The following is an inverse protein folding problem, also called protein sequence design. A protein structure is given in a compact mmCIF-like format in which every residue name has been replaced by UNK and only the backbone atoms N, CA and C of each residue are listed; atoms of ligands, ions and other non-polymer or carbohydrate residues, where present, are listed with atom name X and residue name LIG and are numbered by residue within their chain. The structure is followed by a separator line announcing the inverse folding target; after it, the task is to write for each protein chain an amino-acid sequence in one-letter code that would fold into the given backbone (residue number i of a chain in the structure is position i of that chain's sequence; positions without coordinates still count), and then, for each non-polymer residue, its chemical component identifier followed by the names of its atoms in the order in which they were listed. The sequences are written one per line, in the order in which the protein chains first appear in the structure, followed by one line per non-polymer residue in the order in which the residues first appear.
data_IF_585230594492
#
_entry.id   IF_585230594492
#
_cell.length_a   1.000
_cell.length_b   1.000
_cell.length_c   1.000
_cell.angle_alpha   90.00
_cell.angle_beta   90.00
_cell.angle_gamma   90.00
#
_symmetry.space_group_name_H-M   'P 1'
#
loop_
_entity.id
_entity.type
_entity.pdbx_description
1 polymer ?
#
# COMPACT_ATOMS: atom_id res chain seq x y z
N UNK A 1 66.03 -29.18 20.78
CA UNK A 1 65.82 -27.93 21.66
C UNK A 1 66.41 -26.74 20.97
N UNK A 2 65.75 -25.57 21.05
CA UNK A 2 66.06 -24.15 21.02
C UNK A 2 66.39 -23.83 22.09
N UNK A 3 67.33 -23.50 22.82
CA UNK A 3 68.05 -22.78 23.84
C UNK A 3 67.90 -21.20 23.76
N UNK A 4 66.43 -20.53 24.11
CA UNK A 4 66.03 -19.11 23.95
C UNK A 4 67.17 -18.64 25.13
N UNK A 5 67.91 -17.73 24.93
CA UNK A 5 68.75 -16.89 26.42
C UNK A 5 67.67 -15.90 26.50
N UNK A 6 67.52 -15.42 27.53
CA UNK A 6 66.84 -13.92 28.18
C UNK A 6 65.73 -14.69 28.33
N UNK A 7 64.45 -13.33 28.77
CA UNK A 7 62.92 -13.80 29.41
C UNK A 7 62.36 -14.07 28.19
N UNK A 8 61.95 -15.77 28.53
CA UNK A 8 60.44 -16.00 27.86
C UNK A 8 59.72 -15.09 27.72
N UNK A 9 59.09 -14.76 27.20
CA UNK A 9 57.85 -14.30 26.72
C UNK A 9 56.47 -14.98 26.13
N UNK A 10 55.16 -14.64 25.96
CA UNK A 10 54.03 -15.64 25.72
C UNK A 10 54.63 -15.69 24.13
N UNK A 11 54.39 -15.01 23.70
CA UNK A 11 55.00 -15.13 22.09
C UNK A 11 56.30 -16.27 21.54
N UNK A 12 57.53 -16.53 22.49
CA UNK A 12 58.42 -17.48 22.39
C UNK A 12 57.49 -18.85 22.36
N UNK A 13 56.43 -19.00 23.65
CA UNK A 13 56.16 -20.46 23.85
C UNK A 13 55.27 -20.74 22.23
N UNK A 14 55.02 -19.86 21.49
CA UNK A 14 54.13 -19.69 20.09
C UNK A 14 54.65 -20.24 19.31
N UNK A 15 56.16 -20.09 19.35
CA UNK A 15 56.46 -19.33 17.57
C UNK A 15 57.56 -21.08 17.37
N UNK A 16 57.36 -21.53 18.84
CA UNK A 16 57.98 -23.33 18.33
C UNK A 16 57.64 -24.25 17.18
N UNK A 17 57.61 -23.54 16.15
CA UNK A 17 57.14 -24.53 14.51
C UNK A 17 56.99 -23.51 13.21
N UNK A 18 58.40 -23.08 13.23
CA UNK A 18 58.28 -22.80 11.56
C UNK A 18 59.63 -22.82 11.27
N UNK A 19 59.54 -24.10 10.64
CA UNK A 19 60.10 -24.67 9.70
C UNK A 19 59.65 -25.73 8.61
N UNK A 20 59.64 -25.42 7.39
CA UNK A 20 58.94 -26.02 6.51
C UNK A 20 57.26 -25.73 6.22
N UNK A 21 56.94 -24.85 5.56
CA UNK A 21 55.90 -24.89 4.27
C UNK A 21 54.69 -26.00 4.54
N UNK A 22 54.20 -26.04 5.97
CA UNK A 22 52.77 -26.77 6.01
C UNK A 22 52.11 -26.17 7.14
N UNK A 23 50.96 -25.26 7.07
CA UNK A 23 49.72 -24.91 7.28
C UNK A 23 50.49 -24.89 9.32
N UNK A 24 50.68 -23.37 10.11
CA UNK A 24 51.08 -23.58 11.07
C UNK A 24 49.53 -24.46 11.70
N UNK A 25 50.26 -25.30 13.04
CA UNK A 25 49.62 -26.03 13.43
C UNK A 25 49.23 -25.08 14.63
N UNK A 26 48.13 -25.16 14.91
CA UNK A 26 47.62 -24.70 16.11
C UNK A 26 48.43 -24.80 17.30
N UNK A 27 48.86 -23.50 18.41
CA UNK A 27 49.24 -23.62 19.37
C UNK A 27 48.60 -24.12 20.62
N UNK A 28 48.89 -25.58 20.16
CA UNK A 28 48.47 -26.41 21.40
C UNK A 28 48.39 -26.22 22.54
N UNK A 29 49.52 -25.41 23.28
CA UNK A 29 49.94 -25.34 24.81
C UNK A 29 49.15 -23.93 25.26
N UNK A 30 48.61 -23.24 24.62
CA UNK A 30 47.87 -22.04 24.94
C UNK A 30 46.49 -22.16 25.37
N UNK A 31 45.90 -22.14 26.22
CA UNK A 31 44.24 -22.27 26.78
C UNK A 31 44.05 -20.30 26.32
N UNK A 32 42.85 -20.60 24.99
CA UNK A 32 42.63 -19.28 24.94
C UNK A 32 41.33 -19.23 25.69
N UNK A 33 41.36 -17.84 26.49
CA UNK A 33 40.05 -17.52 27.19
C UNK A 33 39.05 -17.07 26.18
N UNK A 34 38.06 -17.47 26.07
CA UNK A 34 37.08 -17.33 24.91
C UNK A 34 35.96 -17.08 26.25
N UNK A 35 35.42 -15.90 26.16
CA UNK A 35 34.01 -15.41 26.30
C UNK A 35 32.84 -16.39 26.72
N UNK A 36 31.79 -16.46 27.42
CA UNK A 36 30.43 -17.60 27.40
C UNK A 36 29.89 -16.93 26.64
N UNK A 37 29.77 -16.00 26.64
CA UNK A 37 29.04 -14.65 26.02
C UNK A 37 29.06 -14.58 24.15
N UNK A 38 28.18 -15.61 23.53
CA UNK A 38 27.94 -14.61 22.17
C UNK A 38 27.35 -13.71 22.10
N UNK A 39 28.05 -12.67 21.19
CA UNK A 39 27.49 -11.80 20.66
C UNK A 39 26.83 -11.74 19.60
N UNK A 40 25.54 -12.10 19.33
CA UNK A 40 24.57 -12.38 18.07
C UNK A 40 24.41 -10.97 17.54
N UNK A 41 24.69 -10.77 16.47
CA UNK A 41 23.28 -9.62 15.22
C UNK A 41 22.38 -10.23 14.60
N UNK A 42 21.16 -10.01 15.33
CA UNK A 42 20.11 -10.26 15.06
C UNK A 42 19.18 -9.60 14.28
N UNK A 43 18.89 -9.44 13.12
CA UNK A 43 18.00 -9.00 12.42
C UNK A 43 16.51 -8.53 13.27
N UNK A 44 15.87 -7.42 13.41
CA UNK A 44 14.67 -7.32 13.60
C UNK A 44 13.62 -7.98 12.97
N UNK A 45 12.42 -8.60 13.88
CA UNK A 45 11.61 -9.56 13.86
C UNK A 45 10.79 -9.04 12.23
N UNK A 46 10.24 -9.78 11.76
CA UNK A 46 9.35 -9.45 10.48
C UNK A 46 7.75 -8.43 10.89
N UNK A 47 7.89 -7.54 10.71
CA UNK A 47 6.49 -6.96 11.59
C UNK A 47 5.01 -7.15 10.81
N UNK A 48 5.34 -7.12 9.01
CA UNK A 48 3.89 -7.09 8.31
C UNK A 48 3.46 -8.03 8.66
N UNK A 49 4.27 -9.67 8.08
CA UNK A 49 3.87 -10.95 9.00
C UNK A 49 2.93 -11.26 10.00
N UNK A 50 3.77 -10.76 11.14
CA UNK A 50 2.88 -11.27 12.27
C UNK A 50 2.03 -10.04 12.47
N UNK A 51 1.62 -8.41 11.91
CA UNK A 51 -0.16 -7.96 11.81
C UNK A 51 -0.66 -9.17 10.65
N UNK A 52 -0.34 -9.65 9.66
CA UNK A 52 -1.15 -10.52 8.84
C UNK A 52 -1.71 -11.77 9.63
N UNK A 53 -0.80 -12.16 10.41
CA UNK A 53 -1.22 -13.36 10.91
C UNK A 53 -2.35 -13.37 12.05
N UNK A 54 -1.95 -12.06 12.59
CA UNK A 54 -3.05 -11.88 14.01
C UNK A 54 -4.15 -10.90 13.92
N UNK A 55 -4.35 -10.05 13.07
CA UNK A 55 -5.33 -9.51 12.61
C UNK A 55 -6.01 -9.92 11.34
N UNK A 56 -5.64 -10.66 10.26
CA UNK A 56 -6.35 -10.76 8.86
C UNK A 56 -5.78 -12.08 8.80
N UNK A 57 -6.47 -13.23 9.67
CA UNK A 57 -6.03 -14.55 8.76
C UNK A 57 -7.57 -15.17 8.79
N UNK A 58 -7.63 -15.65 7.25
CA UNK A 58 -8.74 -16.56 7.14
C UNK A 58 -8.30 -17.35 6.00
N UNK A 59 -8.88 -19.11 6.42
CA UNK A 59 -8.41 -19.77 5.72
C UNK A 59 -9.06 -19.87 4.64
N UNK A 60 -8.59 -21.06 3.49
CA UNK A 60 -9.00 -21.36 2.50
C UNK A 60 -8.85 -22.62 1.91
N UNK A 61 -9.70 -23.40 1.16
CA UNK A 61 -9.71 -25.30 1.32
C UNK A 61 -9.30 -25.21 -0.21
N UNK A 62 -8.97 -24.71 -1.08
CA UNK A 62 -8.47 -24.20 -2.61
C UNK A 62 -7.16 -23.51 -2.46
N UNK A 63 -6.27 -24.25 -3.49
CA UNK A 63 -5.01 -23.85 -3.46
C UNK A 63 -5.47 -22.04 -4.77
N UNK A 64 -6.55 -22.08 -5.64
CA UNK A 64 -7.14 -20.64 -6.09
C UNK A 64 -8.00 -20.28 -4.91
N UNK A 65 -7.88 -18.67 -4.38
CA UNK A 65 -8.95 -18.45 -3.46
C UNK A 65 -9.47 -17.53 -4.44
N UNK A 66 -10.79 -17.18 -4.31
CA UNK A 66 -11.26 -16.01 -5.00
C UNK A 66 -11.99 -14.79 -4.04
N UNK A 67 -12.53 -14.07 -4.59
CA UNK A 67 -13.01 -12.89 -3.63
C UNK A 67 -13.83 -11.84 -4.53
N UNK A 68 -15.07 -11.50 -3.76
CA UNK A 68 -15.80 -10.75 -4.99
C UNK A 68 -15.43 -9.28 -4.48
N UNK A 69 -15.25 -8.09 -5.21
CA UNK A 69 -15.38 -6.44 -4.97
C UNK A 69 -16.75 -6.10 -5.14
N UNK A 70 -16.63 -4.86 -4.33
CA UNK A 70 -18.14 -4.39 -4.69
C UNK A 70 -17.24 -2.58 -4.91
N UNK A 71 -16.90 -2.25 -6.26
CA UNK A 71 -16.60 -1.38 -6.52
C UNK A 71 -17.66 -0.53 -6.93
N UNK A 72 -18.48 0.64 -6.07
CA UNK A 72 -19.12 1.45 -6.27
C UNK A 72 -18.48 2.36 -7.45
N UNK A 73 -19.02 2.03 -8.93
CA UNK A 73 -18.47 3.22 -10.14
C UNK A 73 -19.21 4.54 -10.05
N UNK A 74 -20.21 5.08 -9.22
CA UNK A 74 -20.79 5.31 -8.99
C UNK A 74 -20.36 6.24 -7.16
N UNK A 75 -19.37 7.22 -8.10
CA UNK A 75 -19.17 7.72 -6.58
C UNK A 75 -20.53 8.78 -5.63
N UNK A 76 -20.83 8.39 -5.23
CA UNK A 76 -22.22 8.50 -4.11
C UNK A 76 -22.01 10.19 -3.54
N UNK A 77 -20.45 10.47 -3.01
CA UNK A 77 -20.49 12.02 -2.62
C UNK A 77 -20.67 13.01 -3.57
N UNK A 78 -20.08 12.51 -4.94
CA UNK A 78 -20.35 13.43 -5.82
C UNK A 78 -20.73 13.58 -6.91
N UNK A 79 -21.52 12.87 -7.70
CA UNK A 79 -21.80 12.33 -8.66
C UNK A 79 -21.90 13.73 -9.92
N UNK A 80 -20.48 13.66 -10.28
CA UNK A 80 -19.94 14.73 -11.33
C UNK A 80 -19.53 14.10 -12.53
N UNK A 81 -20.13 14.81 -13.76
CA UNK A 81 -19.82 14.22 -14.95
C UNK A 81 -19.24 16.14 -15.87
N UNK A 82 -18.79 15.61 -16.90
CA UNK A 82 -18.42 16.89 -17.87
C UNK A 82 -19.19 16.87 -18.57
N UNK A 83 -19.47 17.98 -19.47
CA UNK A 83 -20.20 18.39 -20.97
C UNK A 83 -18.56 17.88 -21.49
N UNK A 84 -19.34 16.69 -22.81
CA UNK A 84 -17.85 16.77 -24.12
C UNK A 84 -18.32 17.71 -24.79
N UNK A 85 -19.25 17.95 -25.24
CA UNK A 85 -19.23 19.01 -26.18
C UNK A 85 -20.26 19.91 -25.91
N UNK A 86 -20.28 21.25 -26.38
CA UNK A 86 -20.99 22.73 -25.79
C UNK A 86 -22.07 22.60 -26.46
N UNK A 87 -23.02 22.95 -24.99
CA UNK A 87 -24.73 23.13 -25.12
C UNK A 87 -25.02 23.83 -26.67
N UNK A 88 -26.11 23.60 -27.50
CA UNK A 88 -26.51 24.79 -28.45
C UNK A 88 -25.30 25.59 -29.10
N UNK A 89 -23.95 24.51 -29.63
CA UNK A 89 -23.26 24.84 -30.08
C UNK A 89 -22.31 26.58 -30.10
N UNK A 90 -22.53 26.23 -28.45
CA UNK A 90 -21.94 27.57 -27.48
C UNK A 90 -22.38 29.00 -27.45
N UNK A 91 -23.73 28.47 -28.08
CA UNK A 91 -24.69 29.63 -27.69
C UNK A 91 -25.70 29.83 -26.46
N UNK A 92 -25.74 30.97 -26.02
CA UNK A 92 -26.72 31.09 -24.80
C UNK A 92 -27.81 29.81 -24.70
N UNK A 93 -28.13 29.64 -23.40
CA UNK A 93 -29.42 28.62 -23.48
C UNK A 93 -30.54 29.53 -22.72
N UNK A 94 -31.51 29.06 -22.88
CA UNK A 94 -32.88 29.62 -22.13
C UNK A 94 -34.06 28.85 -21.03
N UNK A 95 -34.07 29.28 -20.24
CA UNK A 95 -34.59 28.51 -19.11
C UNK A 95 -36.29 28.23 -20.30
N UNK A 96 -36.59 27.01 -19.40
CA UNK A 96 -38.04 26.23 -20.16
C UNK A 96 -37.71 25.77 -21.64
N UNK A 97 -36.11 25.95 -22.10
CA UNK A 97 -36.07 25.19 -23.43
C UNK A 97 -35.29 23.74 -23.08
N UNK A 98 -35.70 22.68 -24.47
CA UNK A 98 -34.90 21.38 -24.11
C UNK A 98 -33.55 21.67 -24.79
N UNK A 99 -32.66 21.25 -24.98
CA UNK A 99 -31.40 20.62 -25.63
C UNK A 99 -30.97 19.56 -25.29
N UNK A 100 -29.81 19.48 -26.42
CA UNK A 100 -29.26 17.96 -26.44
C UNK A 100 -27.89 18.44 -25.65
N UNK A 101 -27.44 17.32 -24.63
CA UNK A 101 -26.20 17.11 -23.79
C UNK A 101 -25.29 16.00 -24.38
N UNK A 102 -24.62 16.24 -24.62
CA UNK A 102 -23.14 15.33 -24.55
C UNK A 102 -22.48 15.26 -23.41
N UNK A 103 -22.64 14.20 -22.82
CA UNK A 103 -21.61 14.41 -21.73
C UNK A 103 -20.49 12.93 -21.36
N UNK A 104 -20.06 13.22 -20.52
CA UNK A 104 -18.31 11.78 -20.15
C UNK A 104 -18.30 11.92 -18.88
N UNK A 105 -17.54 11.12 -18.39
CA UNK A 105 -17.43 10.55 -17.11
C UNK A 105 -16.13 11.90 -16.97
N UNK A 106 -16.19 12.34 -15.66
CA UNK A 106 -15.06 13.27 -14.75
C UNK A 106 -13.79 12.05 -14.69
N UNK A 107 -12.70 12.33 -15.04
CA UNK A 107 -11.72 11.01 -14.51
C UNK A 107 -11.14 11.85 -13.33
N UNK A 108 -11.24 13.14 -13.26
CA UNK A 108 -9.96 13.94 -12.67
C UNK A 108 -10.73 14.06 -10.91
N UNK A 109 -9.92 13.65 -10.21
CA UNK A 109 -10.16 13.84 -8.15
C UNK A 109 -9.65 15.70 -8.73
N UNK A 110 -10.42 16.72 -8.52
CA UNK A 110 -10.46 17.98 -8.86
C UNK A 110 -9.51 18.62 -9.87
N UNK A 111 -9.64 18.52 -10.93
CA UNK A 111 -9.23 18.55 -11.81
C UNK A 111 -10.26 18.05 -13.02
N UNK A 112 -10.48 19.06 -14.13
CA UNK A 112 -11.02 18.69 -15.41
C UNK A 112 -10.68 18.35 -16.28
N UNK A 113 -10.59 17.12 -16.68
CA UNK A 113 -10.28 16.04 -17.24
C UNK A 113 -11.54 15.41 -17.92
N UNK A 114 -11.58 15.44 -19.84
CA UNK A 114 -12.38 14.43 -20.31
C UNK A 114 -11.80 13.21 -20.62
N UNK A 115 -12.59 12.37 -19.56
CA UNK A 115 -12.17 10.66 -19.88
C UNK A 115 -12.78 10.16 -20.82
N UNK A 116 -13.63 10.39 -21.90
CA UNK A 116 -13.52 9.58 -22.81
C UNK A 116 -14.39 8.33 -22.12
N UNK A 117 -15.17 8.66 -21.33
CA UNK A 117 -15.66 6.91 -20.76
C UNK A 117 -17.23 7.83 -20.60
N UNK A 118 -18.46 6.83 -20.43
CA UNK A 118 -19.75 6.67 -20.48
C UNK A 118 -19.96 6.94 -19.58
N UNK A 119 -21.28 8.21 -18.83
CA UNK A 119 -21.94 8.41 -17.71
C UNK A 119 -23.11 7.08 -17.51
N UNK A 120 -22.66 5.81 -16.59
CA UNK A 120 -23.51 5.14 -16.47
C UNK A 120 -25.14 5.27 -15.42
N UNK A 121 -24.44 5.93 -14.94
CA UNK A 121 -25.76 6.63 -13.55
C UNK A 121 -27.01 7.33 -14.01
N UNK A 122 -26.79 7.96 -15.19
CA UNK A 122 -28.12 9.08 -15.22
C UNK A 122 -29.10 7.95 -15.92
N UNK A 123 -30.05 8.78 -14.96
CA UNK A 123 -31.49 8.09 -15.50
C UNK A 123 -32.63 9.43 -15.73
N UNK A 124 -33.41 9.35 -16.86
CA UNK A 124 -34.15 9.90 -16.76
C UNK A 124 -35.37 10.92 -15.37
N UNK A 125 -35.16 11.79 -15.36
CA UNK A 125 -35.67 12.69 -14.18
C UNK A 125 -35.21 13.89 -13.22
N UNK A 126 -33.29 12.84 -13.29
CA UNK A 126 -32.20 13.51 -12.52
C UNK A 126 -32.19 14.93 -13.05
N UNK A 127 -31.87 15.33 -12.25
CA UNK A 127 -31.52 16.89 -11.47
C UNK A 127 -30.08 17.07 -11.70
N UNK A 128 -29.69 17.95 -12.64
CA UNK A 128 -27.61 18.46 -12.51
C UNK A 128 -27.93 19.89 -12.33
N UNK A 129 -26.90 20.41 -12.27
CA UNK A 129 -25.98 21.44 -11.88
C UNK A 129 -24.92 21.75 -13.08
N UNK A 130 -25.13 22.86 -13.96
CA UNK A 130 -23.83 22.91 -14.85
C UNK A 130 -23.16 24.04 -14.39
N UNK A 131 -22.41 24.12 -13.88
CA UNK A 131 -21.21 25.28 -13.04
C UNK A 131 -20.42 25.35 -14.62
N UNK A 132 -20.47 26.49 -15.09
CA UNK A 132 -19.95 27.47 -16.00
C UNK A 132 -18.53 27.75 -15.67
N UNK A 133 -17.34 27.92 -16.15
CA UNK A 133 -16.27 28.22 -16.12
C UNK A 133 -15.63 29.20 -17.09
N UNK A 134 -16.83 29.33 -18.22
CA UNK A 134 -16.58 30.21 -19.30
C UNK A 134 -16.42 31.80 -18.83
N UNK A 135 -15.39 32.74 -18.69
CA UNK A 135 -15.68 34.02 -18.01
C UNK A 135 -15.89 34.22 -16.46
N UNK A 136 -15.38 33.59 -15.72
CA UNK A 136 -15.80 33.11 -14.36
C UNK A 136 -14.44 33.11 -13.23
N UNK A 137 -13.12 33.56 -14.33
CA UNK A 137 -12.14 34.08 -13.41
C UNK A 137 -12.56 35.05 -12.17
N UNK A 138 -13.29 35.44 -11.92
CA UNK A 138 -13.25 36.77 -11.29
C UNK A 138 -14.72 37.31 -9.90
N UNK A 139 -15.16 35.85 -9.93
CA UNK A 139 -16.63 36.27 -8.83
C UNK A 139 -17.69 35.61 -9.45
N UNK A 140 -18.14 34.70 -9.63
CA UNK A 140 -19.54 34.26 -9.71
C UNK A 140 -19.78 32.59 -9.73
N UNK A 141 -20.23 31.77 -8.82
CA UNK A 141 -20.84 30.68 -9.24
C UNK A 141 -22.06 30.64 -9.98
N UNK A 142 -21.99 30.54 -11.12
CA UNK A 142 -23.02 30.32 -12.16
C UNK A 142 -23.06 29.08 -12.27
N UNK A 143 -24.51 28.50 -11.98
CA UNK A 143 -24.87 27.68 -11.77
C UNK A 143 -26.67 27.51 -12.79
N UNK A 144 -26.35 26.53 -13.83
CA UNK A 144 -27.67 26.65 -14.99
C UNK A 144 -27.85 24.87 -14.54
N UNK A 145 -29.44 25.24 -13.92
CA UNK A 145 -30.24 23.80 -13.42
C UNK A 145 -30.98 23.12 -14.41
N UNK A 146 -30.41 21.76 -14.29
CA UNK A 146 -31.08 21.34 -15.86
C UNK A 146 -31.86 19.87 -15.47
N UNK A 147 -32.84 19.08 -16.29
CA UNK A 147 -33.52 18.06 -15.63
C UNK A 147 -33.13 17.22 -17.10
N UNK A 148 -32.93 16.15 -16.79
CA UNK A 148 -33.19 15.00 -17.37
C UNK A 148 -34.34 15.06 -18.42
N UNK A 149 -34.61 14.70 -19.02
CA UNK A 149 -36.37 14.40 -20.17
C UNK A 149 -36.04 12.90 -20.60
N UNK A 150 -35.12 12.72 -21.58
CA UNK A 150 -34.81 11.54 -22.41
C UNK A 150 -34.22 10.18 -21.75
N UNK A 151 -34.05 9.15 -22.16
CA UNK A 151 -33.51 7.88 -21.33
C UNK A 151 -32.03 8.36 -21.80
N UNK A 152 -31.29 8.44 -21.28
CA UNK A 152 -30.10 8.73 -21.77
C UNK A 152 -29.28 7.49 -22.64
N UNK A 153 -28.84 7.84 -23.62
CA UNK A 153 -27.91 6.63 -24.71
C UNK A 153 -26.59 6.74 -25.00
N UNK A 154 -26.07 5.28 -24.36
CA UNK A 154 -24.45 5.34 -24.05
C UNK A 154 -23.99 5.17 -25.43
N UNK A 155 -22.81 5.79 -25.92
CA UNK A 155 -21.98 5.33 -27.06
C UNK A 155 -20.95 4.64 -26.61
N UNK A 156 -20.15 4.57 -25.51
CA UNK A 156 -18.97 3.53 -24.87
C UNK A 156 -18.27 4.60 -24.69
N UNK A 157 -17.94 6.51 -25.46
CA UNK A 157 -17.41 7.04 -24.95
C UNK A 157 -17.88 8.26 -24.23
N UNK A 158 -19.33 8.63 -25.20
CA UNK A 158 -19.81 9.45 -24.37
C UNK A 158 -21.66 9.28 -24.22
N UNK A 159 -22.26 9.75 -23.66
CA UNK A 159 -23.73 9.51 -23.11
C UNK A 159 -24.34 10.80 -23.07
N UNK A 160 -25.18 10.47 -24.33
CA UNK A 160 -26.17 11.53 -24.91
C UNK A 160 -27.60 11.70 -24.16
N UNK A 161 -28.23 12.66 -24.03
CA UNK A 161 -29.75 12.84 -23.78
C UNK A 161 -30.49 14.16 -24.00
N UNK A 162 -31.72 14.18 -23.45
CA UNK A 162 -32.37 15.60 -23.55
C UNK A 162 -32.68 15.98 -22.70
N UNK A 163 -31.94 17.43 -22.06
CA UNK A 163 -32.14 17.97 -21.07
C UNK A 163 -32.73 19.13 -21.20
N UNK A 164 -33.67 19.31 -20.17
CA UNK A 164 -34.69 20.85 -19.94
C UNK A 164 -33.95 21.68 -19.15
N UNK A 165 -33.30 23.00 -19.89
CA UNK A 165 -32.96 24.24 -18.45
C UNK A 165 -34.47 24.24 -17.68
N UNK A 166 -34.12 24.29 -16.10
CA UNK A 166 -35.29 24.31 -15.76
C UNK A 166 -34.87 25.77 -15.60
N UNK A 167 -33.81 26.63 -14.49
CA UNK A 167 -33.37 27.55 -14.49
C UNK A 167 -31.86 28.10 -14.95
N UNK A 168 -31.86 29.48 -14.96
CA UNK A 168 -30.62 30.27 -15.41
C UNK A 168 -30.39 30.83 -14.06
N UNK A 169 -29.66 30.96 -13.19
CA UNK A 169 -29.04 31.60 -12.21
C UNK A 169 -27.36 32.29 -12.83
N UNK A 170 -27.64 33.85 -11.81
CA UNK A 170 -26.35 34.60 -11.35
C UNK A 170 -26.46 35.44 -12.99
N UNK A 171 -27.73 36.45 -13.52
CA UNK A 171 -27.31 36.58 -14.65
C UNK A 171 -26.32 38.20 -14.75
N UNK A 172 -25.79 38.35 -13.08
CA UNK A 172 -24.83 39.62 -13.20
C UNK A 172 -23.44 38.87 -13.18
N UNK A 173 -23.45 37.59 -14.37
CA UNK A 173 -21.88 36.99 -14.55
C UNK A 173 -21.77 36.54 -16.03
N UNK A 174 -21.72 37.46 -17.17
CA UNK A 174 -20.95 37.46 -18.44
C UNK A 174 -21.07 35.92 -18.91
N UNK A 175 -22.05 35.21 -19.85
CA UNK A 175 -21.64 34.14 -19.93
C UNK A 175 -21.97 33.20 -19.27
N UNK A 176 -23.05 33.41 -18.10
CA UNK A 176 -23.78 32.91 -17.09
C UNK A 176 -24.64 31.65 -17.97
N UNK A 177 -25.06 31.85 -18.81
CA UNK A 177 -26.04 30.70 -19.67
C UNK A 177 -24.97 29.75 -21.03
N UNK A 178 -24.11 30.30 -21.24
CA UNK A 178 -22.95 29.51 -22.04
C UNK A 178 -22.56 28.27 -21.36
N UNK A 179 -23.40 27.54 -22.06
CA UNK A 179 -22.77 25.91 -21.47
C UNK A 179 -21.45 25.40 -22.42
N UNK A 180 -20.13 25.24 -22.02
CA UNK A 180 -18.72 25.14 -22.77
C UNK A 180 -18.53 23.90 -22.45
N UNK A 181 -17.59 23.00 -23.53
CA UNK A 181 -17.23 21.38 -23.33
C UNK A 181 -16.06 21.81 -22.18
N UNK A 182 -16.26 20.64 -21.35
CA UNK A 182 -15.64 20.57 -20.16
C UNK A 182 -15.81 21.47 -18.76
N UNK A 183 -17.30 21.91 -18.57
CA UNK A 183 -18.16 22.41 -18.00
C UNK A 183 -18.20 21.45 -17.19
N UNK A 184 -18.31 21.25 -15.47
CA UNK A 184 -18.24 20.32 -14.62
C UNK A 184 -19.86 20.35 -14.22
N UNK A 185 -20.40 19.23 -14.60
CA UNK A 185 -21.91 18.91 -14.07
C UNK A 185 -21.95 18.01 -12.94
N UNK A 186 -22.88 18.70 -11.72
CA UNK A 186 -23.05 17.98 -10.36
C UNK A 186 -24.71 17.21 -10.33
N UNK A 187 -24.95 16.22 -10.18
CA UNK A 187 -26.40 15.64 -9.84
C UNK A 187 -26.58 16.02 -8.53
N UNK A 188 -27.52 17.20 -8.56
CA UNK A 188 -28.25 17.41 -6.95
C UNK A 188 -29.74 16.58 -6.71
N UNK A 189 -29.95 15.34 -7.54
CA UNK A 189 -30.82 14.75 -7.34
C UNK A 189 -32.06 14.38 -8.12
N UNK A 190 -33.30 13.95 -7.77
CA UNK A 190 -34.22 13.58 -8.93
C UNK A 190 -35.65 14.15 -8.96
N UNK A 191 -36.55 14.74 -9.75
CA UNK A 191 -37.53 15.50 -9.72
C UNK A 191 -38.78 14.78 -10.43
N UNK A 192 -39.37 14.10 -10.52
CA UNK A 192 -40.49 13.44 -11.14
C UNK A 192 -42.23 14.54 -10.86
N UNK A 193 -42.74 14.07 -12.16
CA UNK A 193 -43.95 15.02 -11.78
C UNK A 193 -45.24 14.10 -10.79
N UNK A 194 -46.31 15.11 -10.47
CA UNK A 194 -47.08 14.31 -9.75
C UNK A 194 -47.84 13.48 -10.78
N UNK A 195 -48.09 11.98 -10.51
CA UNK A 195 -48.75 10.74 -11.14
C UNK A 195 -47.88 10.15 -11.90
N UNK A 196 -46.22 10.42 -11.97
CA UNK A 196 -46.04 9.51 -13.28
C UNK A 196 -45.82 8.31 -12.58
N UNK A 197 -44.67 7.36 -13.53
CA UNK A 197 -44.27 6.07 -13.08
C UNK A 197 -42.92 6.50 -12.69
N UNK A 198 -42.91 4.82 -11.82
CA UNK A 198 -41.53 4.50 -11.38
C UNK A 198 -40.22 4.82 -12.17
N UNK A 199 -38.85 5.49 -12.18
CA UNK A 199 -38.15 5.45 -12.62
C UNK A 199 -37.21 4.80 -12.99
N UNK A 200 -36.38 4.33 -13.64
CA UNK A 200 -35.69 3.16 -14.28
C UNK A 200 -34.68 3.08 -13.24
N UNK A 201 -33.76 1.83 -12.98
CA UNK A 201 -32.82 1.68 -12.40
C UNK A 201 -31.73 1.24 -12.98
N UNK A 202 -30.37 1.72 -11.94
CA UNK A 202 -28.97 1.42 -12.28
C UNK A 202 -28.57 0.66 -11.19
N UNK A 203 -27.51 -0.13 -11.56
CA UNK A 203 -27.09 -1.28 -10.41
C UNK A 203 -25.53 -1.73 -11.23
N UNK A 204 -24.79 -1.54 -10.27
CA UNK A 204 -23.16 -1.93 -10.52
C UNK A 204 -23.10 -3.46 -10.30
N UNK A 205 -22.59 -3.93 -11.15
CA UNK A 205 -22.02 -5.65 -11.06
C UNK A 205 -20.79 -5.70 -10.11
N UNK A 206 -20.64 -7.06 -9.41
CA UNK A 206 -19.67 -7.35 -8.24
C UNK A 206 -18.73 -7.78 -9.04
N UNK A 207 -17.06 -7.26 -9.22
CA UNK A 207 -16.28 -7.96 -9.80
C UNK A 207 -16.00 -8.69 -9.29
N UNK A 208 -14.67 -10.28 -9.46
CA UNK A 208 -14.35 -10.93 -9.06
C UNK A 208 -12.88 -10.82 -9.40
N UNK A 209 -12.23 -11.06 -8.32
CA UNK A 209 -10.40 -11.49 -8.17
C UNK A 209 -9.98 -12.45 -7.60
N UNK A 210 -9.29 -13.15 -8.05
CA UNK A 210 -8.32 -14.23 -7.47
C UNK A 210 -6.97 -14.03 -6.96
N UNK A 211 -6.25 -15.13 -6.05
CA UNK A 211 -4.99 -15.37 -5.93
C UNK A 211 -4.80 -16.43 -5.60
N UNK A 212 -3.46 -16.52 -5.44
CA UNK A 212 -2.83 -18.42 -5.17
C UNK A 212 -2.01 -18.83 -4.15
N UNK A 213 -2.33 -19.49 -3.42
CA UNK A 213 -1.39 -20.11 -2.28
C UNK A 213 0.19 -20.17 -2.62
N UNK A 214 1.26 -19.85 -2.12
CA UNK A 214 2.61 -20.19 -2.38
C UNK A 214 3.17 -21.26 -0.98
N UNK A 215 3.54 -22.04 -1.56
CA UNK A 215 4.32 -23.17 -0.69
C UNK A 215 5.70 -22.75 -0.41
N UNK A 216 5.61 -22.85 0.84
CA UNK A 216 7.37 -21.92 1.68
C UNK A 216 7.91 -23.18 2.60
N UNK A 217 9.24 -23.72 2.15
CA UNK A 217 9.70 -24.70 2.57
C UNK A 217 11.35 -24.30 2.83
N UNK A 218 11.65 -24.33 4.25
CA UNK A 218 12.75 -24.40 4.89
C UNK A 218 13.18 -25.39 5.37
N UNK A 219 14.41 -26.09 5.68
CA UNK A 219 15.01 -27.22 5.72
C UNK A 219 16.04 -27.06 7.06
N UNK A 220 16.26 -27.47 7.94
CA UNK A 220 17.65 -27.42 8.96
C UNK A 220 17.93 -29.24 8.86
N UNK A 221 19.54 -29.19 8.15
CA UNK A 221 19.94 -30.55 8.68
C UNK A 221 21.34 -30.26 9.15
N UNK A 222 21.43 -31.18 9.75
CA UNK A 222 23.04 -31.72 10.56
C UNK A 222 23.03 -32.76 10.80
N UNK A 223 24.56 -33.50 10.82
CA UNK A 223 25.25 -34.74 10.77
C UNK A 223 24.61 -35.26 12.22
N UNK A 224 24.66 -36.71 12.41
CA UNK A 224 25.27 -36.78 14.29
C UNK A 224 26.24 -36.86 14.68
N UNK A 225 27.36 -36.61 14.45
CA UNK A 225 28.49 -36.24 14.61
C UNK A 225 28.34 -34.74 15.15
N UNK A 226 27.80 -33.72 14.48
CA UNK A 226 28.11 -32.90 14.76
C UNK A 226 26.96 -32.59 15.99
N UNK A 227 26.07 -33.17 15.78
CA UNK A 227 24.77 -33.20 17.17
C UNK A 227 25.80 -33.17 18.19
N UNK A 228 26.46 -34.95 17.95
CA UNK A 228 27.14 -35.68 19.66
C UNK A 228 28.01 -34.80 19.95
N UNK A 229 28.58 -33.21 19.09
CA UNK A 229 30.15 -32.80 19.86
C UNK A 229 29.34 -31.56 20.37
N UNK A 230 30.54 -31.64 21.42
CA UNK A 230 30.04 -30.44 22.05
C UNK A 230 31.02 -28.90 21.81
N UNK A 231 30.44 -27.97 21.38
CA UNK A 231 30.52 -26.89 20.86
C UNK A 231 30.65 -25.80 22.34
N UNK A 232 31.95 -25.11 22.13
CA UNK A 232 31.35 -23.62 23.18
C UNK A 232 29.97 -22.73 22.90
N UNK A 233 29.61 -21.70 23.76
CA UNK A 233 28.86 -20.96 23.58
C UNK A 233 27.23 -21.50 23.19
N UNK A 234 27.26 -22.67 22.86
CA UNK A 234 25.55 -22.74 22.90
C UNK A 234 25.46 -24.33 23.39
N UNK A 235 24.78 -24.64 24.41
CA UNK A 235 24.57 -25.98 24.68
C UNK A 235 24.21 -26.92 23.94
N UNK A 236 22.96 -26.19 22.89
CA UNK A 236 22.48 -27.37 21.76
C UNK A 236 22.93 -26.81 20.21
N UNK A 237 23.99 -26.82 19.66
CA UNK A 237 24.25 -26.48 18.39
C UNK A 237 22.72 -26.74 17.60
N UNK A 238 21.56 -27.78 17.42
CA UNK A 238 20.75 -27.90 16.40
C UNK A 238 19.07 -26.99 16.78
N UNK A 239 19.38 -26.21 18.16
CA UNK A 239 17.81 -25.92 18.51
C UNK A 239 18.12 -24.65 18.27
N UNK A 240 20.16 -24.12 18.15
CA UNK A 240 20.15 -22.60 17.69
C UNK A 240 20.21 -22.55 16.17
N UNK A 241 20.60 -23.22 15.39
CA UNK A 241 20.40 -23.38 14.27
C UNK A 241 19.16 -23.77 13.90
N UNK A 242 17.97 -24.26 14.31
CA UNK A 242 16.42 -24.34 13.95
C UNK A 242 16.11 -23.09 14.41
N UNK A 243 16.48 -22.25 15.74
CA UNK A 243 15.33 -21.03 15.99
C UNK A 243 15.81 -20.51 14.65
N UNK A 244 17.31 -20.21 14.05
CA UNK A 244 17.42 -18.83 13.15
C UNK A 244 17.12 -19.37 12.10
N UNK A 245 16.60 -20.70 11.51
CA UNK A 245 15.93 -21.18 10.06
C UNK A 245 14.45 -21.07 10.13
N UNK A 246 14.08 -20.59 11.67
CA UNK A 246 12.19 -20.52 11.53
C UNK A 246 12.24 -18.78 11.09
N UNK A 247 13.29 -17.74 11.88
CA UNK A 247 13.57 -16.72 11.65
C UNK A 247 13.39 -16.52 9.44
N UNK A 248 14.36 -17.11 9.53
CA UNK A 248 14.48 -17.20 7.92
C UNK A 248 13.44 -17.34 7.50
N UNK A 249 12.55 -18.07 8.04
CA UNK A 249 11.36 -18.98 6.86
C UNK A 249 10.26 -18.06 6.97
N UNK A 250 10.08 -16.99 8.27
CA UNK A 250 9.60 -15.61 8.54
C UNK A 250 9.71 -14.71 7.80
N UNK A 251 10.92 -14.14 7.55
CA UNK A 251 11.33 -13.04 6.98
C UNK A 251 10.76 -13.38 5.43
N UNK A 252 11.15 -14.98 4.63
CA UNK A 252 10.74 -15.45 3.33
C UNK A 252 9.38 -15.40 2.85
N UNK A 253 8.42 -15.56 3.87
CA UNK A 253 7.34 -15.43 3.76
C UNK A 253 6.25 -13.56 3.54
N UNK A 254 7.22 -13.08 4.49
CA UNK A 254 7.28 -11.64 5.09
C UNK A 254 7.56 -10.91 3.24
N UNK A 255 8.55 -11.04 2.78
CA UNK A 255 9.11 -10.46 1.25
C UNK A 255 8.76 -11.46 0.19
N UNK A 256 7.70 -12.69 0.15
CA UNK A 256 7.05 -12.87 -1.04
C UNK A 256 5.58 -11.76 -0.43
N UNK A 257 4.98 -12.11 0.54
CA UNK A 257 3.44 -11.23 0.51
C UNK A 257 4.04 -9.77 1.04
N UNK A 258 5.27 -9.08 0.52
CA UNK A 258 5.61 -7.85 0.31
C UNK A 258 5.63 -7.08 -1.57
N UNK A 259 6.62 -8.09 -1.99
CA UNK A 259 7.56 -8.19 -3.25
C UNK A 259 6.86 -8.89 -4.21
N UNK A 260 5.85 -10.32 -4.08
CA UNK A 260 5.66 -11.29 -4.60
C UNK A 260 4.65 -10.71 -5.92
N UNK A 261 4.65 -10.98 -6.81
CA UNK A 261 3.90 -11.20 -8.41
C UNK A 261 3.07 -12.24 -8.35
N UNK A 262 1.59 -12.04 -8.95
CA UNK A 262 0.92 -13.19 -8.85
C UNK A 262 1.03 -14.26 -10.40
N UNK A 263 1.72 -15.65 -9.82
CA UNK A 263 1.84 -16.18 -10.95
C UNK A 263 1.59 -17.80 -10.96
N UNK A 264 1.53 -18.47 -12.05
CA UNK A 264 1.64 -19.83 -12.47
C UNK A 264 2.71 -19.88 -13.14
N UNK A 265 3.83 -21.24 -12.76
CA UNK A 265 4.58 -21.44 -14.13
C UNK A 265 4.83 -22.73 -13.62
N UNK A 266 4.83 -23.65 -14.60
CA UNK A 266 5.36 -25.38 -14.39
C UNK A 266 4.71 -25.68 -13.30
N UNK A 267 3.78 -25.53 -12.90
CA UNK A 267 3.09 -26.09 -11.99
C UNK A 267 3.08 -25.37 -10.13
N UNK A 268 3.88 -24.53 -10.02
CA UNK A 268 4.49 -23.74 -8.96
C UNK A 268 3.38 -22.77 -9.06
N UNK A 269 2.98 -22.12 -7.92
CA UNK A 269 2.22 -21.14 -7.60
C UNK A 269 2.85 -20.52 -6.77
N UNK A 270 2.63 -18.52 -7.51
CA UNK A 270 3.22 -17.59 -6.66
C UNK A 270 2.50 -16.49 -5.95
N UNK A 271 2.22 -16.30 -5.05
CA UNK A 271 1.24 -15.40 -4.12
C UNK A 271 1.61 -13.94 -4.93
N UNK A 272 0.34 -13.32 -4.68
CA UNK A 272 0.71 -11.39 -5.09
C UNK A 272 1.41 -10.84 -3.59
N UNK A 273 2.10 -9.85 -3.37
CA UNK A 273 2.79 -9.29 -2.48
C UNK A 273 2.22 -8.01 -2.78
N UNK A 274 2.13 -6.89 -1.57
CA UNK A 274 1.12 -6.09 -1.58
C UNK A 274 1.62 -4.31 -2.56
N UNK A 275 3.42 -4.41 -2.13
CA UNK A 275 3.83 -3.43 -3.28
C UNK A 275 3.64 -4.23 -4.63
N UNK A 276 3.85 -5.52 -4.97
CA UNK A 276 3.55 -5.97 -6.06
C UNK A 276 2.81 -5.97 -7.00
N UNK A 277 1.25 -6.00 -6.23
CA UNK A 277 0.47 -5.54 -6.71
C UNK A 277 -0.10 -3.94 -6.72
N UNK A 278 0.27 -3.03 -5.83
CA UNK A 278 0.14 -1.66 -6.62
C UNK A 278 1.45 -1.05 -7.55
N UNK A 279 2.63 -1.70 -7.64
CA UNK A 279 3.54 -1.48 -8.63
C UNK A 279 2.83 -1.87 -10.03
N UNK A 280 2.35 -2.94 -10.10
CA UNK A 280 1.75 -3.66 -11.00
C UNK A 280 0.32 -3.20 -11.75
N UNK A 281 -0.75 -1.95 -11.00
CA UNK A 281 -1.72 -1.71 -11.33
C UNK A 281 -1.83 0.18 -11.41
N UNK A 282 -0.51 0.75 -10.96
CA UNK A 282 -0.64 2.54 -10.91
C UNK A 282 1.04 2.24 -11.60
N UNK A 283 1.13 3.64 -12.10
CA UNK A 283 2.65 4.14 -12.31
C UNK A 283 3.03 4.98 -11.69
N UNK A 284 3.94 5.77 -11.26
CA UNK A 284 4.83 6.28 -10.06
C UNK A 284 4.67 7.69 -10.90
N UNK A 285 3.57 9.20 -10.00
CA UNK A 285 3.20 10.07 -10.54
C UNK A 285 4.01 10.91 -9.74
N UNK A 286 4.65 11.53 -10.59
CA UNK A 286 5.82 12.81 -10.20
C UNK A 286 5.09 14.29 -9.93
N UNK A 287 3.86 14.28 -10.94
CA UNK A 287 3.11 15.40 -11.26
C UNK A 287 2.17 15.86 -9.91
N UNK A 288 2.02 16.80 -9.65
CA UNK A 288 1.21 17.41 -8.56
C UNK A 288 -0.21 17.59 -8.92
N UNK A 289 -0.32 17.59 -10.02
CA UNK A 289 -1.83 18.72 -10.96
C UNK A 289 -2.48 16.52 -11.32
N UNK A 290 -2.24 15.38 -11.54
CA UNK A 290 -2.34 14.36 -12.18
C UNK A 290 -2.62 13.12 -11.53
N UNK A 291 -3.72 14.11 -10.24
CA UNK A 291 -4.86 12.90 -9.18
C UNK A 291 -5.37 12.51 -9.47
N UNK A 292 -5.96 11.83 -10.93
CA UNK A 292 -6.92 11.08 -10.79
C UNK A 292 -7.00 9.80 -10.29
N UNK A 293 -8.58 10.33 -9.85
CA UNK A 293 -9.46 8.89 -9.21
C UNK A 293 -9.51 7.96 -10.45
N UNK A 294 -8.89 6.62 -10.60
CA UNK A 294 -9.46 5.56 -11.74
C UNK A 294 -9.80 4.31 -10.53
N UNK A 295 -10.69 4.09 -10.75
CA UNK A 295 -11.33 2.66 -10.08
C UNK A 295 -10.02 1.38 -10.36
N UNK A 296 -9.99 0.56 -9.35
CA UNK A 296 -8.99 0.04 -9.61
C UNK A 296 -7.53 0.38 -9.16
N UNK A 297 -7.15 1.43 -9.37
CA UNK A 297 -5.63 2.11 -9.08
C UNK A 297 -5.82 2.60 -7.91
N UNK A 298 -4.37 2.24 -7.05
CA UNK A 298 -3.50 2.04 -6.43
C UNK A 298 -2.92 3.43 -5.93
N UNK A 299 -2.65 4.33 -4.94
CA UNK A 299 -1.98 5.57 -5.17
C UNK A 299 -0.41 5.07 -4.67
N UNK A 300 0.46 5.63 -6.01
CA UNK A 300 1.79 5.28 -5.90
C UNK A 300 2.11 6.60 -6.41
N UNK A 301 2.74 7.10 -5.47
CA UNK A 301 3.50 8.36 -5.75
C UNK A 301 5.36 8.24 -5.55
N UNK A 302 5.92 8.92 -6.71
CA UNK A 302 7.81 9.45 -6.23
C UNK A 302 7.98 10.26 -6.49
N UNK A 303 8.33 10.93 -4.92
CA UNK A 303 8.97 12.06 -4.72
C UNK A 303 10.14 12.67 -4.53
N UNK A 304 10.92 13.26 -5.03
CA UNK A 304 12.35 13.57 -4.87
C UNK A 304 12.40 14.35 -3.18
N UNK A 305 13.25 13.72 -2.25
CA UNK A 305 13.86 13.97 -0.87
C UNK A 305 13.30 15.35 -0.65
N UNK A 306 13.98 16.25 -1.72
CA UNK A 306 14.15 17.86 -1.29
C UNK A 306 13.20 18.46 -1.57
N UNK A 307 12.00 17.99 -2.29
CA UNK A 307 10.54 18.35 -2.62
C UNK A 307 9.81 17.63 -1.57
N UNK A 308 9.74 17.32 -0.78
CA UNK A 308 9.00 16.24 0.51
C UNK A 308 9.43 17.45 1.11
N UNK A 309 7.89 18.16 1.42
CA UNK A 309 7.69 19.45 2.67
C UNK A 309 6.31 18.72 3.46
N UNK A 310 5.73 19.18 4.31
CA UNK A 310 5.14 19.05 5.33
C UNK A 310 3.52 19.23 4.71
N UNK A 311 3.70 20.74 3.60
CA UNK A 311 2.38 20.93 2.83
C UNK A 311 1.80 20.01 1.86
N UNK A 312 3.11 19.68 1.14
CA UNK A 312 3.32 18.77 0.34
C UNK A 312 2.55 17.03 0.81
N UNK A 313 3.19 16.65 2.02
CA UNK A 313 2.83 15.87 2.67
C UNK A 313 1.16 15.46 2.69
N UNK A 314 0.58 16.32 3.43
CA UNK A 314 -0.54 16.81 3.86
C UNK A 314 -1.57 16.88 2.52
N UNK A 315 -1.07 17.27 1.28
CA UNK A 315 -1.82 17.27 -0.08
C UNK A 315 -1.76 15.83 -0.57
N UNK A 316 -1.00 15.42 -0.28
CA UNK A 316 -1.00 14.00 -0.59
C UNK A 316 -1.42 13.06 -0.05
N UNK A 317 -2.01 13.18 1.34
CA UNK A 317 -2.69 12.69 2.10
C UNK A 317 -4.16 12.97 2.04
N UNK A 318 -4.37 13.93 1.88
CA UNK A 318 -5.73 14.51 1.30
C UNK A 318 -6.20 13.62 0.06
N UNK A 319 -5.40 13.01 -0.82
CA UNK A 319 -5.68 11.80 -1.57
C UNK A 319 -6.05 10.47 -1.02
N UNK A 320 -4.84 10.42 0.13
CA UNK A 320 -4.91 8.84 0.11
C UNK A 320 -6.15 8.84 1.19
N UNK A 321 -6.24 9.42 2.21
CA UNK A 321 -7.55 9.19 3.33
C UNK A 321 -8.61 9.80 2.18
N UNK A 322 -9.25 9.89 0.81
CA UNK A 322 -10.19 10.64 -0.12
C UNK A 322 -11.39 9.67 0.65
N UNK A 323 -12.56 9.49 1.06
CA UNK A 323 -13.63 9.10 1.57
C UNK A 323 -14.34 8.24 -0.10
N UNK A 324 -14.32 8.67 -1.37
CA UNK A 324 -14.32 8.18 -2.34
C UNK A 324 -13.64 6.75 -2.78
N UNK A 325 -12.20 6.76 -1.77
CA UNK A 325 -11.19 5.07 -2.02
C UNK A 325 -11.90 4.42 -1.01
N UNK A 326 -12.86 4.84 -0.06
CA UNK A 326 -13.60 3.45 0.45
C UNK A 326 -12.57 2.50 1.55
N UNK A 327 -11.32 3.42 2.45
CA UNK A 327 -10.58 2.77 2.74
C UNK A 327 -10.80 3.31 4.36
N UNK A 328 -10.36 2.64 5.48
CA UNK A 328 -10.33 3.03 6.73
C UNK A 328 -9.54 4.22 7.07
N UNK A 329 -10.09 5.46 7.85
CA UNK A 329 -9.54 6.52 8.63
C UNK A 329 -8.24 5.97 9.78
N UNK A 330 -7.90 4.72 9.65
CA UNK A 330 -6.45 4.24 10.52
C UNK A 330 -5.54 3.70 9.35
N UNK A 331 -4.66 3.85 9.03
CA UNK A 331 -3.55 2.78 8.27
C UNK A 331 -2.24 2.64 8.71
N UNK A 332 -2.49 1.04 8.79
CA UNK A 332 -0.83 1.06 8.93
C UNK A 332 0.00 1.00 7.87
N UNK A 333 1.35 1.83 8.12
CA UNK A 333 2.33 2.44 7.52
C UNK A 333 3.75 2.13 7.62
N UNK A 334 4.09 0.91 6.96
CA UNK A 334 5.09 0.12 6.54
C UNK A 334 6.32 1.17 5.72
N UNK A 335 7.70 1.21 6.66
CA UNK A 335 8.61 2.69 6.17
C UNK A 335 9.94 2.03 6.97
N UNK A 336 10.84 2.60 5.39
CA UNK A 336 11.98 2.50 5.66
C UNK A 336 12.48 3.15 6.60
N UNK A 337 14.06 2.95 6.94
CA UNK A 337 14.60 3.95 8.11
C UNK A 337 14.66 4.93 7.93
N UNK A 338 15.45 5.47 6.46
CA UNK A 338 15.31 6.87 6.05
C UNK A 338 14.21 7.65 6.31
N UNK A 339 13.14 7.10 5.94
CA UNK A 339 11.65 7.95 5.91
C UNK A 339 11.38 8.36 7.39
N UNK A 340 11.67 7.25 8.12
CA UNK A 340 11.57 7.30 9.52
C UNK A 340 11.75 8.86 10.50
N UNK A 341 13.16 8.57 10.00
CA UNK A 341 14.60 9.86 10.15
C UNK A 341 14.23 10.88 9.46
N UNK A 342 13.06 11.19 7.84
CA UNK A 342 13.11 11.69 7.66
C UNK A 342 11.42 13.04 8.64
N UNK A 343 10.41 11.85 8.78
CA UNK A 343 9.53 12.59 9.52
C UNK A 343 9.99 13.02 10.83
N UNK A 344 10.72 12.28 11.82
CA UNK A 344 11.54 13.47 12.76
C UNK A 344 12.19 14.20 12.81
N UNK A 345 12.40 14.72 11.38
CA UNK A 345 13.37 16.11 11.22
C UNK A 345 12.18 17.06 10.49
N UNK A 346 11.33 16.50 9.99
CA UNK A 346 10.12 17.54 9.63
C UNK A 346 9.29 17.50 10.61
N UNK A 347 8.95 16.86 12.00
CA UNK A 347 8.37 17.15 13.47
C UNK A 347 9.55 18.58 14.10
N UNK A 348 10.73 18.33 14.01
CA UNK A 348 11.84 19.05 14.65
C UNK A 348 12.22 20.36 13.89
N UNK A 349 11.74 20.38 12.23
CA UNK A 349 11.46 21.38 11.71
C UNK A 349 10.32 22.92 12.10
N UNK A 350 9.44 22.14 12.20
CA UNK A 350 8.27 22.69 12.58
C UNK A 350 8.28 23.14 14.15
N UNK A 351 9.16 22.73 14.81
CA UNK A 351 9.27 23.26 16.03
C UNK A 351 10.38 24.74 16.13
N UNK A 352 11.33 24.51 14.80
CA UNK A 352 11.89 25.50 15.01
C UNK A 352 11.81 26.50 14.34
N UNK A 353 11.53 26.80 13.15
CA UNK A 353 10.67 27.85 12.21
C UNK A 353 9.89 28.81 13.19
N UNK A 354 9.84 29.02 14.57
CA UNK A 354 9.33 29.89 15.37
C UNK A 354 10.38 30.74 15.11
N UNK A 355 10.58 31.69 14.24
CA UNK A 355 11.22 32.83 14.12
C UNK A 355 10.90 33.52 14.92
N UNK A 356 12.22 34.44 16.09
CA UNK A 356 11.38 35.16 16.88
C UNK A 356 11.00 36.10 16.61
N UNK A 357 9.48 36.28 16.67
CA UNK A 357 8.92 37.23 16.29
C UNK A 357 7.60 37.45 15.73
N UNK A 358 6.56 36.30 16.44
CA UNK A 358 5.32 36.07 16.03
C UNK A 358 4.92 35.13 17.41
N UNK A 359 4.48 35.45 18.40
CA UNK A 359 4.29 34.46 19.60
C UNK A 359 2.61 33.60 18.68
N UNK A 360 1.77 33.42 17.69
CA UNK A 360 0.94 33.26 17.55
C UNK A 360 0.51 31.96 16.66
N UNK A 361 1.23 30.87 15.89
CA UNK A 361 1.42 30.03 16.03
C UNK A 361 2.30 28.40 16.15
N UNK A 362 2.16 28.58 17.58
CA UNK A 362 2.79 27.29 18.05
C UNK A 362 0.84 26.84 17.84
N UNK A 363 0.98 25.96 16.84
CA UNK A 363 -0.13 24.80 16.67
C UNK A 363 1.07 23.60 16.23
N UNK A 364 0.91 22.65 17.31
CA UNK A 364 1.60 21.49 16.92
C UNK A 364 0.99 20.57 15.72
N UNK A 365 1.92 20.53 14.79
CA UNK A 365 1.26 19.96 13.87
C UNK A 365 1.41 18.83 13.64
N UNK A 366 1.92 17.63 14.34
CA UNK A 366 1.44 16.59 14.47
C UNK A 366 2.04 16.03 16.29
N UNK A 367 1.32 14.97 16.31
CA UNK A 367 1.04 14.75 17.80
C UNK A 367 2.18 12.98 17.28
N UNK A 368 3.33 13.09 17.87
CA UNK A 368 3.89 11.82 17.85
C UNK A 368 3.93 11.30 19.03
N UNK A 369 3.56 10.00 19.45
CA UNK A 369 3.10 9.40 20.32
C UNK A 369 3.88 7.83 19.81
N UNK A 370 5.28 7.44 20.88
CA UNK A 370 5.92 6.54 20.91
C UNK A 370 5.04 5.40 21.59
N UNK A 371 4.48 4.17 21.10
CA UNK A 371 3.74 3.41 21.86
C UNK A 371 4.21 1.74 21.56
N UNK A 372 4.30 1.23 22.41
CA UNK A 372 4.98 -0.26 22.58
C UNK A 372 3.61 -1.07 21.82
N UNK A 373 3.52 -1.63 20.84
CA UNK A 373 2.49 -2.27 19.75
C UNK A 373 2.28 -3.59 20.71
N UNK A 374 0.94 -4.16 20.76
CA UNK A 374 0.55 -5.52 21.47
C UNK A 374 0.95 -6.26 20.62
N UNK A 375 2.12 -5.88 20.15
CA UNK A 375 3.02 -7.58 19.33
C UNK A 375 4.82 -7.27 19.49
N UNK A 376 5.17 -5.96 20.69
CA UNK A 376 6.38 -6.16 21.05
C UNK A 376 7.21 -5.39 19.61
N UNK A 377 6.73 -4.23 18.70
CA UNK A 377 7.10 -3.15 17.60
C UNK A 377 7.03 -2.45 18.34
N UNK A 378 7.76 -1.36 18.01
CA UNK A 378 7.76 0.01 18.34
C UNK A 378 6.93 0.94 17.06
N UNK A 379 5.57 1.51 17.67
CA UNK A 379 4.37 1.72 16.59
C UNK A 379 4.66 3.33 17.14
N UNK A 380 4.79 4.42 15.69
CA UNK A 380 5.16 5.67 16.13
C UNK A 380 3.37 6.13 15.42
N UNK A 381 2.94 6.59 16.23
CA UNK A 381 1.46 7.09 15.65
C UNK A 381 1.68 8.69 15.40
N UNK A 382 1.22 9.12 14.44
CA UNK A 382 1.17 9.95 13.39
C UNK A 382 -1.01 10.65 13.32
N UNK A 383 -0.93 11.43 13.78
CA UNK A 383 -2.44 11.99 14.03
C UNK A 383 -2.40 13.15 12.81
N UNK A 384 -2.86 12.62 11.70
CA UNK A 384 -3.24 14.44 10.84
C UNK A 384 -4.63 14.82 10.86
N UNK A 385 -4.86 15.81 9.83
CA UNK A 385 -6.57 16.56 9.89
C UNK A 385 -7.18 15.22 9.10
N UNK A 386 -6.27 14.23 8.42
CA UNK A 386 -6.97 13.35 7.42
C UNK A 386 -7.48 12.31 7.82
N UNK A 387 -6.51 11.42 8.90
CA UNK A 387 -6.14 10.18 9.52
C UNK A 387 -5.39 9.96 10.08
N UNK A 388 -5.29 8.79 10.78
CA UNK A 388 -3.84 8.51 11.50
C UNK A 388 -3.28 7.56 10.70
N UNK A 389 -2.16 7.29 11.43
CA UNK A 389 -1.02 6.49 10.51
C UNK A 389 -0.36 5.90 11.58
N UNK A 390 -0.10 4.76 11.76
CA UNK A 390 0.45 4.22 12.40
C UNK A 390 1.96 3.22 12.00
N UNK A 391 3.05 4.05 12.01
CA UNK A 391 4.33 3.75 11.52
C UNK A 391 4.81 3.03 12.11
N UNK A 392 5.21 1.66 11.31
CA UNK A 392 6.25 0.72 12.03
C UNK A 392 7.26 0.23 11.14
N UNK A 393 8.44 0.00 11.53
CA UNK A 393 9.85 0.31 10.73
C UNK A 393 9.79 -1.45 10.02
N UNK A 394 9.76 -1.22 8.27
CA UNK A 394 10.46 -2.57 7.45
C UNK A 394 11.75 -2.98 7.50
N UNK A 395 12.21 -3.33 8.09
CA UNK A 395 13.68 -3.82 8.25
C UNK A 395 14.12 -4.54 6.40
N UNK A 396 13.31 -5.24 5.47
CA UNK A 396 13.25 -5.33 4.20
C UNK A 396 12.63 -4.11 3.04
N UNK A 397 12.43 -2.94 3.69
CA UNK A 397 12.94 -1.74 3.16
C UNK A 397 14.31 -1.41 2.75
N UNK A 398 15.41 -1.60 2.03
CA UNK A 398 16.82 -1.69 2.05
C UNK A 398 16.69 -1.69 0.43
N UNK A 399 18.11 -1.25 0.32
CA UNK A 399 18.37 -1.32 -1.28
C UNK A 399 17.49 -0.45 -2.07
N UNK A 400 17.01 -0.72 -3.14
CA UNK A 400 16.01 -0.23 -4.03
C UNK A 400 14.72 0.52 -3.30
N UNK A 401 14.54 -0.25 -2.70
CA UNK A 401 13.04 -0.28 -1.43
C UNK A 401 13.10 1.23 -0.49
N UNK A 402 14.91 1.47 -0.33
CA UNK A 402 15.05 2.30 0.60
C UNK A 402 14.49 3.61 1.15
N UNK A 403 13.41 3.63 0.05
CA UNK A 403 12.57 4.85 0.25
C UNK A 403 11.23 4.79 0.13
N UNK A 404 10.67 3.19 0.59
CA UNK A 404 9.39 3.02 0.67
C UNK A 404 8.78 3.28 1.65
N UNK A 405 7.54 4.03 1.71
CA UNK A 405 6.46 3.86 2.65
C UNK A 405 5.20 3.39 2.10
N UNK A 406 5.08 2.19 2.94
CA UNK A 406 3.77 1.56 2.36
C UNK A 406 2.55 1.89 2.70
N UNK A 407 1.68 2.63 2.59
CA UNK A 407 0.54 2.53 3.34
C UNK A 407 -0.60 1.49 3.27
N UNK A 408 -0.91 0.56 4.46
CA UNK A 408 -1.71 -0.71 3.80
C UNK A 408 -2.57 -0.30 5.18
N UNK A 409 -4.32 -0.45 4.75
CA UNK A 409 -5.36 -0.57 5.45
C UNK A 409 -5.53 -2.11 5.54
N UNK A 410 -5.57 -2.39 6.61
CA UNK A 410 -5.45 -3.62 7.88
C UNK A 410 -7.31 -4.91 7.42
N UNK A 411 -7.80 -3.79 7.10
CA UNK A 411 -9.00 -4.48 6.78
C UNK A 411 -9.77 -4.98 5.27
N UNK A 412 -8.50 -4.49 4.51
CA UNK A 412 -8.76 -5.16 2.72
C UNK A 412 -7.63 -5.90 2.47
N UNK A 413 -6.91 -6.55 4.05
CA UNK A 413 -5.59 -7.63 3.26
C UNK A 413 -6.17 -8.67 4.29
N UNK A 414 -5.94 -9.87 3.41
CA UNK A 414 -6.06 -10.87 4.32
C UNK A 414 -5.02 -12.15 4.40
N UNK A 415 -4.60 -12.76 5.11
CA UNK A 415 -3.69 -14.15 5.28
C UNK A 415 -4.81 -15.25 4.94
N UNK A 416 -4.44 -16.13 3.77
CA UNK A 416 -5.02 -16.75 3.56
C UNK A 416 -4.17 -18.07 3.69
N UNK A 417 -4.09 -18.86 4.93
CA UNK A 417 -3.04 -20.21 4.41
C UNK A 417 -4.67 -21.41 4.18
N UNK A 418 -3.35 -22.05 3.68
CA UNK A 418 -4.69 -23.23 2.88
C UNK A 418 -4.95 -24.17 4.11
N UNK A 419 -6.18 -24.56 4.42
CA UNK A 419 -6.90 -25.59 5.59
C UNK A 419 -8.15 -26.65 4.97
N UNK A 420 -7.58 -27.27 4.85
CA UNK A 420 -9.31 -27.82 4.14
C UNK A 420 -9.31 -29.88 4.15
N UNK A 421 -10.11 -30.35 4.05
CA UNK A 421 -10.15 -32.23 3.76
C UNK A 421 -9.21 -32.29 5.44
N UNK A 422 -9.41 -31.68 6.60
CA UNK A 422 -8.80 -32.34 7.82
C UNK A 422 -7.45 -32.31 7.54
N UNK A 423 -6.62 -31.58 6.52
CA UNK A 423 -5.33 -30.95 6.72
C UNK A 423 -5.33 -29.63 6.31
N UNK A 424 -4.44 -29.30 7.76
CA UNK A 424 -3.68 -28.10 7.74
C UNK A 424 -2.30 -27.78 7.34
N UNK A 425 -2.76 -26.85 6.48
CA UNK A 425 -1.20 -26.32 5.48
C UNK A 425 -0.52 -25.07 6.12
N UNK A 426 -0.99 -24.29 7.05
CA UNK A 426 -0.50 -23.64 7.75
C UNK A 426 0.83 -24.09 8.46
N UNK A 427 1.51 -22.88 9.13
CA UNK A 427 3.18 -23.23 9.74
C UNK A 427 3.31 -24.53 10.07
N UNK A 428 3.39 -25.55 9.42
CA UNK A 428 3.89 -26.83 10.22
C UNK A 428 5.83 -27.15 10.23
N UNK A 429 5.67 -28.12 11.48
CA UNK A 429 7.06 -28.56 10.97
C UNK A 429 7.16 -30.05 10.77
N UNK A 430 7.65 -30.77 9.85
CA UNK A 430 7.88 -32.22 9.52
C UNK A 430 9.39 -32.34 10.20
N UNK A 431 9.48 -33.49 11.23
CA UNK A 431 10.73 -34.05 11.60
C UNK A 431 10.68 -35.26 10.63
N UNK A 432 12.67 -35.73 11.10
CA UNK A 432 13.07 -36.93 10.66
C UNK A 432 12.59 -36.83 9.44
N UNK A 433 12.86 -36.02 8.30
CA UNK A 433 12.82 -36.39 6.81
C UNK A 433 14.16 -36.88 5.45
N UNK A 434 14.97 -37.30 6.73
CA UNK A 434 15.86 -37.98 6.19
C UNK A 434 15.97 -39.28 5.43
N UNK A 435 16.74 -39.72 4.42
CA UNK A 435 16.58 -41.24 3.66
C UNK A 435 17.33 -41.86 4.92
N UNK A 436 16.28 -42.91 5.22
CA UNK A 436 17.21 -44.34 6.00
C UNK A 436 18.19 -44.52 6.24
N UNK A 437 19.02 -44.50 5.03
CA UNK A 437 20.95 -44.40 5.43
C UNK A 437 21.15 -43.43 4.73
N UNK A 438 21.17 -42.86 5.15
CA UNK A 438 21.50 -41.06 5.94
C UNK A 438 21.81 -40.81 7.36
N UNK A 439 23.04 -40.78 7.69
CA UNK A 439 23.54 -40.57 8.92
C UNK A 439 23.32 -39.08 9.41
N UNK A 440 22.18 -38.56 9.61
CA UNK A 440 22.11 -37.22 9.84
C UNK A 440 20.80 -37.16 9.90
N UNK A 441 20.36 -35.70 10.96
CA UNK A 441 18.73 -35.48 11.11
C UNK A 441 18.66 -34.47 10.79
N UNK A 442 17.19 -33.99 9.99
CA UNK A 442 16.40 -33.01 8.38
C UNK A 442 15.08 -33.28 8.99
N UNK A 443 15.43 -31.77 9.92
CA UNK A 443 13.71 -31.65 9.93
C UNK A 443 13.39 -30.11 9.18
N UNK A 444 11.93 -29.87 8.66
CA UNK A 444 11.58 -28.97 7.27
C UNK A 444 10.47 -28.26 7.98
N UNK A 445 10.35 -26.94 7.94
CA UNK A 445 8.89 -26.32 7.81
C UNK A 445 8.28 -26.22 6.91
N UNK A 446 7.17 -25.60 6.63
CA UNK A 446 6.06 -25.68 5.75
C UNK A 446 5.71 -24.84 5.49
N UNK A 447 5.01 -23.84 5.13
CA UNK A 447 3.92 -23.36 5.03
C UNK A 447 3.39 -22.97 4.00
N UNK A 448 2.35 -23.03 3.25
CA UNK A 448 1.34 -22.71 2.39
C UNK A 448 0.23 -21.69 2.35
N UNK A 449 0.56 -20.68 1.56
CA UNK A 449 -0.25 -20.02 2.17
C UNK A 449 -0.34 -18.07 1.04
N UNK A 450 -1.94 -17.58 1.10
CA UNK A 450 -1.35 -16.37 0.22
C UNK A 450 -1.48 -15.24 0.81
N UNK A 451 -1.41 -14.20 -0.08
CA UNK A 451 -2.27 -12.94 0.38
C UNK A 451 -3.50 -12.37 -0.41
N UNK A 452 -4.25 -11.99 0.37
CA UNK A 452 -5.54 -11.63 -0.47
C UNK A 452 -5.56 -10.15 -0.17
N UNK A 453 -5.19 -9.31 -1.50
CA UNK A 453 -5.69 -7.55 -1.73
C UNK A 453 -6.39 -7.60 -2.38
N UNK A 454 -7.57 -6.80 -1.00
CA UNK A 454 -9.32 -6.19 -1.45
C UNK A 454 -8.83 -4.84 -2.09
N UNK A 455 -9.51 -4.24 -2.81
CA UNK A 455 -9.87 -2.89 -3.16
C UNK A 455 -8.15 -2.23 -3.33
N UNK A 456 -7.66 -2.60 -4.01
CA UNK A 456 -6.34 -2.07 -4.00
C UNK A 456 -6.29 -0.57 -4.01
N UNK A 457 -7.22 0.44 -4.23
CA UNK A 457 -7.58 2.02 -4.23
C UNK A 457 -7.48 2.31 -3.02
N UNK A 458 -7.85 1.72 -2.18
CA UNK A 458 -7.65 1.74 -0.66
C UNK A 458 -5.61 1.76 0.43
N UNK A 459 -4.90 0.94 -0.90
CA UNK A 459 -3.83 1.13 -0.50
C UNK A 459 -2.54 2.31 -1.16
N UNK A 460 -1.68 2.49 -0.76
CA UNK A 460 -1.03 3.56 -1.01
C UNK A 460 0.48 3.40 -0.89
N UNK A 461 1.44 3.48 -2.41
CA UNK A 461 2.86 3.42 -1.64
C UNK A 461 3.22 4.81 -2.36
N UNK A 462 4.80 5.54 -1.37
CA UNK A 462 5.15 6.46 -1.25
C UNK A 462 6.61 6.51 -1.78
N UNK A 463 6.98 6.54 -2.39
CA UNK A 463 8.67 6.55 -2.99
C UNK A 463 9.24 7.34 -2.84
N UNK A 464 9.91 7.70 -1.54
CA UNK A 464 11.46 8.93 -1.45
C UNK A 464 12.58 8.92 -2.41
N UNK A 465 12.58 9.03 -3.20
CA UNK A 465 13.76 9.06 -4.16
C UNK A 465 14.87 9.61 -3.27
N UNK A 466 15.96 8.95 -3.36
CA UNK A 466 17.57 9.43 -2.92
C UNK A 466 17.68 10.34 -3.98
N UNK A 467 18.22 11.51 -3.29
CA UNK A 467 19.02 12.20 -3.80
C UNK A 467 20.48 11.70 -4.63
#
# INVERSE_FOLDING_TARGET
MSVTQGIKLSSDITAAATSAGVGQAPDRRRLYDFSDRVAELAPEESPFFVYLNQVAKTPTDDSVFRYLENRSKINMTTRNFLLAAAVNGGSAVSAGSAYTFTVDADTATGGVSSGGASVDFLIKGMVFVVNTTTGAETSGYAQTMVRIESAPTDSGTTTTFSGKIIDVSNSNVSGYNVLADNDVCQVIGTAFGEGTASPDTFSTEIEDDFGFTQIFKTSCELSNTAIATRYRGYANEFERIWATKLREHKVDIERAMLFGQKARVGGVQYTEGLVGHIVKNANPTTDDSAFSYSSGTPYYRSVAQSELTYDRLLSDLEVIFDPARGGSSDRLVLASLPVITFFNKLGDGAFMDASMGSASNMVNRYNFEEREGAFGHKIMTIDTVHGTMHLVKEPLFRGLSSGFMLMADMSKLQYRPLVGNGLNRDTHIITNVQNSDEDLRKDMVITEAGLEVTLPECHALYEVESA
#
